data_IF_216745739605
#
_entry.id   IF_216745739605
#
_cell.length_a   1.000
_cell.length_b   1.000
_cell.length_c   1.000
_cell.angle_alpha   90.00
_cell.angle_beta   90.00
_cell.angle_gamma   90.00
#
_symmetry.space_group_name_H-M   'P 1'
#
loop_
_entity.id
_entity.type
_entity.pdbx_description
1 polymer ?
#
# COMPACT_ATOMS: atom_id res chain seq x y z
N UNK A 1 -31.41 0.08 23.65
CA UNK A 1 -30.28 -0.55 24.70
C UNK A 1 -30.13 -1.78 23.78
N UNK A 2 -29.46 -1.91 22.84
CA UNK A 2 -29.67 -3.35 21.72
C UNK A 2 -27.79 -2.70 21.19
N UNK A 3 -27.01 -3.92 21.77
CA UNK A 3 -25.54 -4.13 21.41
C UNK A 3 -25.40 -4.14 19.93
N UNK A 4 -24.42 -3.51 19.08
CA UNK A 4 -23.81 -2.84 18.32
C UNK A 4 -22.29 -3.52 17.90
N UNK A 5 -21.60 -4.57 19.05
CA UNK A 5 -20.44 -5.01 18.51
C UNK A 5 -20.50 -6.61 18.23
N UNK A 6 -21.10 -6.84 17.17
CA UNK A 6 -20.86 -8.21 16.58
C UNK A 6 -21.22 -8.32 14.73
N UNK A 7 -20.49 -7.17 13.80
CA UNK A 7 -20.65 -7.46 13.12
C UNK A 7 -18.80 -7.46 12.27
N UNK A 8 -17.69 -7.46 12.89
CA UNK A 8 -16.56 -7.57 12.27
C UNK A 8 -15.89 -8.87 12.83
N UNK A 9 -16.73 -10.15 12.14
CA UNK A 9 -15.68 -11.17 12.41
C UNK A 9 -15.26 -11.10 10.82
N UNK A 10 -14.19 -10.54 10.51
CA UNK A 10 -13.31 -11.10 9.43
C UNK A 10 -13.19 -12.46 9.60
N UNK A 11 -13.58 -13.48 8.73
CA UNK A 11 -13.07 -14.79 8.44
C UNK A 11 -11.95 -14.30 7.87
N UNK A 12 -11.13 -14.77 7.87
CA UNK A 12 -10.02 -15.33 6.56
C UNK A 12 -10.11 -16.03 5.88
N UNK A 13 -10.35 -15.66 4.41
CA UNK A 13 -10.53 -16.97 3.41
C UNK A 13 -10.00 -17.75 3.55
N UNK A 14 -9.60 -19.70 3.47
CA UNK A 14 -8.87 -20.31 3.57
C UNK A 14 -7.76 -20.43 2.50
N UNK A 15 -6.75 -20.22 2.94
CA UNK A 15 -5.37 -20.67 2.52
C UNK A 15 -4.71 -22.04 2.30
N UNK A 16 -5.53 -22.46 1.12
CA UNK A 16 -5.80 -24.57 0.17
C UNK A 16 -3.88 -24.57 0.94
N UNK A 17 -3.97 -25.18 1.65
CA UNK A 17 -2.44 -25.83 1.93
C UNK A 17 -2.80 -27.76 1.54
N UNK A 18 -2.49 -27.97 0.32
CA UNK A 18 -2.52 -29.20 -0.53
C UNK A 18 -1.06 -29.58 -0.37
N UNK A 19 -0.94 -30.52 0.66
CA UNK A 19 0.29 -31.99 0.36
C UNK A 19 1.30 -31.79 -0.41
N UNK A 20 1.99 -32.37 0.52
CA UNK A 20 3.22 -33.54 -0.65
C UNK A 20 4.56 -33.43 -0.30
N UNK A 21 5.04 -34.29 0.65
CA UNK A 21 6.33 -34.32 1.42
C UNK A 21 7.32 -35.89 -0.21
N UNK A 22 7.22 -35.20 -1.30
CA UNK A 22 7.40 -36.21 -1.89
C UNK A 22 8.31 -35.65 -3.41
N UNK A 23 8.72 -34.70 -3.44
CA UNK A 23 9.28 -33.65 -4.61
C UNK A 23 10.99 -33.18 -4.60
N UNK A 24 11.53 -34.07 -3.89
CA UNK A 24 13.18 -34.37 -3.73
C UNK A 24 13.72 -34.97 -4.11
N UNK A 25 13.79 -35.35 -5.28
CA UNK A 25 14.47 -36.69 -5.99
C UNK A 25 13.94 -36.42 -7.73
N UNK A 26 14.23 -35.21 -7.59
CA UNK A 26 13.53 -35.09 -9.63
C UNK A 26 14.34 -34.15 -10.45
N UNK A 27 15.39 -33.13 -9.81
CA UNK A 27 15.39 -31.56 -10.18
C UNK A 27 16.87 -31.08 -10.70
N UNK A 28 17.68 -32.54 -10.55
CA UNK A 28 19.26 -32.55 -11.25
C UNK A 28 19.60 -32.71 -13.12
N UNK A 29 18.62 -32.16 -13.85
CA UNK A 29 18.82 -31.60 -14.94
C UNK A 29 18.25 -30.62 -15.47
N UNK A 30 18.53 -29.77 -15.87
CA UNK A 30 18.09 -28.51 -17.04
C UNK A 30 16.69 -28.06 -17.12
N UNK A 31 16.23 -27.19 -16.52
CA UNK A 31 15.80 -25.70 -17.25
C UNK A 31 15.91 -24.62 -16.87
N UNK A 32 16.10 -23.34 -16.97
CA UNK A 32 15.97 -22.04 -16.63
C UNK A 32 14.40 -22.07 -16.85
N UNK A 33 13.83 -21.88 -15.95
CA UNK A 33 12.30 -21.45 -15.65
C UNK A 33 12.41 -20.11 -15.76
N UNK A 34 11.29 -19.40 -16.33
CA UNK A 34 11.51 -18.13 -16.53
C UNK A 34 10.90 -17.40 -15.08
N UNK A 35 11.95 -16.55 -14.95
CA UNK A 35 11.63 -15.99 -13.20
C UNK A 35 10.14 -15.69 -12.59
N UNK A 36 9.15 -16.73 -12.31
CA UNK A 36 8.01 -16.68 -11.89
C UNK A 36 7.63 -15.30 -11.33
N UNK A 37 6.91 -14.60 -12.22
CA UNK A 37 6.66 -13.17 -11.79
C UNK A 37 6.05 -13.10 -10.70
N UNK A 38 7.23 -12.23 -9.34
CA UNK A 38 7.16 -11.73 -8.15
C UNK A 38 5.78 -11.60 -7.86
N UNK A 39 5.06 -12.17 -7.32
CA UNK A 39 3.36 -11.87 -6.51
C UNK A 39 3.58 -10.60 -6.17
N UNK A 40 3.21 -9.52 -6.30
CA UNK A 40 2.91 -8.01 -5.54
C UNK A 40 3.12 -8.47 -4.34
N UNK A 41 4.05 -7.57 -3.94
CA UNK A 41 4.15 -7.23 -1.84
C UNK A 41 3.32 -6.41 -1.51
N UNK A 42 2.16 -7.69 -0.61
CA UNK A 42 0.84 -6.55 0.25
C UNK A 42 1.86 -5.90 0.84
N UNK A 43 1.17 -4.66 0.60
CA UNK A 43 0.98 -3.78 2.32
C UNK A 43 0.59 -3.95 3.36
N UNK A 44 1.03 -3.12 4.44
CA UNK A 44 1.03 -3.24 6.00
C UNK A 44 -0.08 -1.82 6.36
N UNK A 45 -1.29 -1.84 7.23
CA UNK A 45 -2.23 -1.01 7.42
C UNK A 45 -2.25 -0.89 8.59
N UNK A 46 -1.45 -0.25 9.47
CA UNK A 46 -1.80 -0.13 11.08
C UNK A 46 -2.58 0.65 11.96
N UNK A 47 -3.73 -0.01 12.43
CA UNK A 47 -4.65 0.82 13.11
C UNK A 47 -5.11 0.20 14.50
N UNK A 48 -4.99 1.39 15.12
CA UNK A 48 -5.21 1.55 16.35
C UNK A 48 -5.70 2.99 17.22
N UNK A 49 -6.03 2.97 18.44
CA UNK A 49 -6.68 4.06 19.32
C UNK A 49 -5.43 4.74 20.02
N UNK A 50 -5.10 6.39 19.80
CA UNK A 50 -4.14 7.11 20.57
C UNK A 50 -2.70 6.32 21.89
N UNK A 51 -1.56 6.93 21.24
CA UNK A 51 -0.38 6.33 22.25
C UNK A 51 -0.16 4.90 22.02
N UNK A 52 -0.77 4.63 21.15
CA UNK A 52 -0.35 2.81 21.14
C UNK A 52 1.45 2.56 20.41
N UNK A 53 1.65 3.47 20.37
CA UNK A 53 3.44 2.80 19.79
C UNK A 53 3.11 2.94 17.68
N UNK A 54 2.10 3.08 17.07
CA UNK A 54 1.71 3.10 16.08
C UNK A 54 3.16 4.00 15.07
N UNK A 55 3.31 4.77 15.82
CA UNK A 55 4.53 6.00 14.77
C UNK A 55 5.86 5.41 14.82
N UNK A 56 6.11 4.61 15.78
CA UNK A 56 7.23 4.16 16.73
C UNK A 56 6.94 2.67 15.44
N UNK A 57 6.35 1.99 15.08
CA UNK A 57 5.93 0.45 14.55
C UNK A 57 6.82 1.14 13.14
N UNK A 58 5.57 2.44 12.69
CA UNK A 58 5.99 2.58 11.51
C UNK A 58 7.81 3.08 11.15
N UNK A 59 8.13 3.73 12.10
CA UNK A 59 9.34 4.21 12.28
C UNK A 59 10.40 3.12 12.17
N UNK A 60 10.02 2.02 12.95
CA UNK A 60 11.12 0.70 12.52
C UNK A 60 10.80 -0.24 11.25
N UNK A 61 9.49 -0.43 10.79
CA UNK A 61 8.92 -0.72 9.75
C UNK A 61 9.92 -0.49 8.47
N UNK A 62 9.56 1.15 8.44
CA UNK A 62 10.19 2.19 7.39
C UNK A 62 11.98 1.81 7.42
N UNK A 63 12.45 2.05 8.59
CA UNK A 63 14.29 1.72 8.29
C UNK A 63 14.54 -0.02 8.35
N UNK A 64 13.74 -0.76 8.66
CA UNK A 64 13.77 -1.86 8.13
C UNK A 64 14.12 -2.41 6.99
N UNK A 65 13.13 -2.04 5.89
CA UNK A 65 12.75 -2.16 4.45
C UNK A 65 14.43 -1.97 3.80
N UNK A 66 14.86 -3.02 3.01
CA UNK A 66 15.71 -2.76 1.84
C UNK A 66 15.63 -1.95 1.10
N UNK A 67 16.70 -0.93 0.58
CA UNK A 67 16.58 -0.34 -0.46
C UNK A 67 16.43 1.35 0.15
N UNK A 68 16.69 1.84 -0.76
CA UNK A 68 16.66 3.40 -0.69
C UNK A 68 15.44 4.12 -1.57
N UNK A 69 14.71 3.46 -2.48
CA UNK A 69 13.15 3.82 -3.35
C UNK A 69 11.96 3.44 -2.25
N UNK A 70 12.41 3.91 -1.42
CA UNK A 70 10.95 4.37 -0.04
C UNK A 70 10.82 5.68 0.21
N UNK A 71 9.65 5.91 0.36
CA UNK A 71 9.21 7.52 0.97
C UNK A 71 8.38 7.20 1.95
N UNK A 72 8.56 8.42 2.79
CA UNK A 72 7.66 8.67 3.77
C UNK A 72 7.40 9.83 4.00
N UNK A 73 5.67 9.82 4.04
CA UNK A 73 4.59 10.99 3.73
C UNK A 73 3.78 11.36 4.48
N UNK A 74 3.37 12.54 5.26
CA UNK A 74 2.05 12.90 5.78
C UNK A 74 0.80 12.67 4.57
N UNK A 75 -0.02 11.93 4.79
CA UNK A 75 -1.38 12.27 3.81
C UNK A 75 -1.43 13.41 3.24
N UNK A 76 -1.61 14.49 4.56
CA UNK A 76 -2.40 15.53 3.99
C UNK A 76 -0.92 16.10 2.67
N UNK A 77 0.42 16.30 2.81
CA UNK A 77 1.42 16.57 2.09
C UNK A 77 1.52 15.57 1.11
N UNK A 78 1.11 14.38 0.42
CA UNK A 78 0.73 13.74 -0.36
C UNK A 78 -0.45 14.19 -1.28
N UNK A 79 -1.52 14.27 -0.78
CA UNK A 79 -2.97 14.98 -1.64
C UNK A 79 -2.21 16.84 -2.04
N UNK A 80 -1.46 17.36 -1.57
CA UNK A 80 -0.99 18.66 -1.85
C UNK A 80 -0.45 18.30 -3.06
N UNK A 81 0.63 17.65 -3.20
CA UNK A 81 1.67 17.57 -4.29
C UNK A 81 0.62 16.85 -5.67
N UNK A 82 -0.20 16.25 -5.28
CA UNK A 82 -0.74 15.22 -6.25
C UNK A 82 -1.55 16.38 -6.72
N UNK A 83 -2.51 16.97 -5.86
CA UNK A 83 -3.59 18.29 -6.59
C UNK A 83 -2.30 19.50 -7.62
N UNK A 84 -1.16 19.82 -7.03
CA UNK A 84 -0.15 20.79 -7.45
C UNK A 84 0.55 19.79 -8.68
N UNK A 85 0.18 18.42 -9.01
CA UNK A 85 0.63 17.70 -10.30
C UNK A 85 -0.06 18.03 -11.39
N UNK A 86 -1.26 17.68 -10.92
CA UNK A 86 -2.55 17.60 -11.26
C UNK A 86 -2.86 19.11 -12.03
N UNK A 87 -2.82 20.07 -11.61
CA UNK A 87 -2.69 21.30 -12.06
C UNK A 87 -1.78 22.02 -12.98
N UNK A 88 -0.70 20.99 -13.02
CA UNK A 88 0.71 21.64 -14.14
C UNK A 88 0.14 20.58 -15.25
N UNK A 89 -0.36 19.07 -15.41
CA UNK A 89 -1.19 18.25 -16.39
C UNK A 89 -2.45 19.35 -16.80
N UNK A 90 -2.86 19.92 -16.23
CA UNK A 90 -4.20 20.56 -16.90
C UNK A 90 -4.37 19.87 -18.71
N UNK A 91 -5.20 20.08 -19.03
CA UNK A 91 -5.19 19.45 -20.90
C UNK A 91 -4.47 17.76 -21.36
N UNK A 92 -4.47 17.16 -20.62
CA UNK A 92 -3.84 15.81 -20.37
C UNK A 92 -4.78 14.65 -20.34
N UNK A 93 -4.80 13.93 -20.95
CA UNK A 93 -6.26 12.52 -21.22
C UNK A 93 -6.20 12.08 -20.01
N UNK A 94 -4.56 11.43 -19.67
CA UNK A 94 -4.58 10.78 -18.04
C UNK A 94 -3.66 11.56 -17.33
N UNK A 95 -3.86 12.07 -16.40
CA UNK A 95 -3.17 12.94 -15.89
C UNK A 95 -2.57 12.04 -14.49
N UNK A 96 -3.85 11.28 -14.09
CA UNK A 96 -3.43 10.51 -13.20
C UNK A 96 -1.99 9.19 -12.93
N UNK A 97 -2.28 8.96 -14.37
CA UNK A 97 -0.97 8.07 -14.77
C UNK A 97 0.19 8.33 -14.97
N UNK A 98 0.16 9.90 -15.10
CA UNK A 98 1.37 10.39 -15.41
C UNK A 98 2.20 10.83 -14.21
N UNK A 99 1.51 10.93 -13.53
CA UNK A 99 1.13 11.26 -11.88
C UNK A 99 1.81 9.67 -11.26
N UNK A 100 1.24 8.50 -11.02
CA UNK A 100 2.00 7.64 -11.03
C UNK A 100 3.31 7.04 -11.12
N UNK A 101 3.11 7.16 -12.71
CA UNK A 101 4.88 7.19 -13.47
C UNK A 101 5.88 7.88 -12.88
N UNK A 102 5.11 9.29 -12.37
CA UNK A 102 6.63 10.05 -11.38
C UNK A 102 6.73 9.41 -10.37
N UNK A 103 5.27 8.68 -9.53
CA UNK A 103 5.86 8.40 -8.21
C UNK A 103 6.83 7.26 -7.99
N UNK A 104 6.43 6.58 -9.56
CA UNK A 104 7.07 5.16 -9.87
C UNK A 104 8.39 5.40 -10.13
N UNK A 105 9.05 6.64 -10.75
CA UNK A 105 10.25 6.83 -10.92
C UNK A 105 10.98 6.86 -10.02
N UNK A 106 10.20 7.50 -8.93
CA UNK A 106 10.69 8.29 -7.61
C UNK A 106 11.18 6.67 -6.37
N UNK A 107 10.01 6.12 -6.15
CA UNK A 107 10.06 5.26 -5.51
C UNK A 107 9.18 4.17 -5.36
N UNK A 108 9.59 2.81 -5.00
CA UNK A 108 8.84 1.53 -5.07
C UNK A 108 7.98 1.56 -3.87
N UNK A 109 8.30 2.15 -2.36
CA UNK A 109 7.43 2.05 -1.18
C UNK A 109 7.08 3.37 -1.02
N UNK A 110 5.33 3.22 -1.01
CA UNK A 110 5.05 4.42 -0.19
C UNK A 110 4.87 4.26 1.29
N UNK A 111 4.98 4.83 2.12
CA UNK A 111 4.65 5.10 3.81
C UNK A 111 4.02 6.28 4.25
N UNK A 112 2.68 6.07 4.58
CA UNK A 112 1.55 6.79 4.50
C UNK A 112 1.66 7.43 6.23
N UNK A 113 1.75 8.39 6.69
CA UNK A 113 1.66 8.89 8.30
C UNK A 113 0.21 9.74 7.95
N UNK A 114 0.00 8.90 9.51
CA UNK A 114 -1.76 10.22 9.44
C UNK A 114 -2.79 9.84 8.12
N UNK A 115 -3.23 8.85 8.01
CA UNK A 115 -3.69 8.72 6.67
C UNK A 115 -5.29 9.28 7.20
N UNK A 116 -5.79 10.31 6.92
CA UNK A 116 -7.24 10.94 7.16
C UNK A 116 -7.80 11.99 5.73
N UNK A 117 -8.87 11.29 5.28
CA UNK A 117 -9.63 11.66 3.81
C UNK A 117 -10.82 12.39 4.45
N UNK A 118 -11.15 13.41 4.46
CA UNK A 118 -12.19 14.57 5.19
C UNK A 118 -12.81 14.81 3.91
N UNK A 119 -12.61 14.76 2.80
CA UNK A 119 -13.33 15.23 1.60
C UNK A 119 -13.51 14.08 0.34
N UNK A 120 -15.01 13.97 -0.28
CA UNK A 120 -15.32 12.94 -0.91
C UNK A 120 -14.66 12.66 -2.18
N UNK A 121 -14.14 14.35 -3.12
CA UNK A 121 -13.52 14.66 -4.03
C UNK A 121 -12.01 14.03 -3.49
N UNK A 122 -11.49 14.29 -2.81
CA UNK A 122 -10.22 13.45 -2.43
C UNK A 122 -9.98 11.95 -2.21
N UNK A 123 -11.28 11.94 -1.71
CA UNK A 123 -11.50 10.42 -1.41
C UNK A 123 -11.77 9.88 -3.32
N UNK A 124 -12.24 10.10 -3.94
CA UNK A 124 -12.71 10.14 -5.52
C UNK A 124 -11.21 9.73 -6.34
N UNK A 125 -10.35 10.60 -6.15
CA UNK A 125 -8.82 10.97 -6.37
C UNK A 125 -8.18 10.18 -6.04
N UNK A 126 -8.06 9.56 -5.21
CA UNK A 126 -6.87 8.64 -4.72
C UNK A 126 -7.60 7.14 -5.00
N UNK A 127 -8.88 7.02 -4.61
CA UNK A 127 -8.90 5.85 -5.21
C UNK A 127 -8.68 5.61 -7.02
N UNK A 128 -8.62 6.22 -7.74
CA UNK A 128 -8.19 6.56 -9.16
C UNK A 128 -6.53 6.22 -8.86
N UNK A 129 -6.02 7.12 -8.22
CA UNK A 129 -4.41 7.15 -8.16
C UNK A 129 -3.60 6.29 -7.53
N UNK A 130 -4.66 5.30 -6.64
CA UNK A 130 -4.01 4.12 -5.28
C UNK A 130 -3.85 3.43 -6.59
N UNK A 131 -4.84 2.70 -7.50
CA UNK A 131 -5.00 1.92 -8.37
C UNK A 131 -3.78 1.57 -9.55
N UNK A 132 -3.68 3.00 -10.08
CA UNK A 132 -2.48 3.53 -11.17
C UNK A 132 -1.15 2.92 -10.35
N UNK A 133 -1.23 3.24 -9.03
CA UNK A 133 0.16 2.89 -8.33
C UNK A 133 0.32 1.68 -7.97
N UNK A 134 -0.78 0.91 -7.91
CA UNK A 134 -0.69 -0.65 -7.71
C UNK A 134 -0.17 -0.92 -9.03
N UNK A 135 -1.09 -0.84 -10.06
CA UNK A 135 -0.87 -1.53 -11.08
C UNK A 135 0.72 -1.49 -11.89
N UNK A 136 2.02 -0.22 -11.49
CA UNK A 136 2.74 -0.27 -11.46
C UNK A 136 3.78 -0.87 -10.32
N UNK A 137 3.14 -1.71 -9.27
CA UNK A 137 3.58 -2.28 -8.33
C UNK A 137 4.59 -1.93 -7.16
N UNK A 138 3.77 -0.51 -7.18
CA UNK A 138 4.27 0.40 -5.89
C UNK A 138 3.61 -0.41 -4.81
N UNK A 139 4.12 -0.49 -3.43
CA UNK A 139 3.59 -1.14 -2.43
C UNK A 139 3.48 -0.29 -1.56
N UNK A 140 2.36 -0.20 -0.58
CA UNK A 140 1.84 1.07 -0.12
C UNK A 140 1.79 0.23 1.37
N UNK A 141 2.58 1.27 2.36
CA UNK A 141 2.35 0.64 3.47
C UNK A 141 1.67 2.25 4.71
N UNK A 142 1.08 2.34 5.55
CA UNK A 142 0.40 3.49 6.06
C UNK A 142 -0.17 2.88 8.04
N UNK A 143 -0.01 3.63 8.52
CA UNK A 143 -0.80 3.95 9.92
C UNK A 143 -2.16 5.10 10.31
N UNK A 144 -2.88 4.45 10.80
CA UNK A 144 -4.24 5.45 10.94
C UNK A 144 -4.57 5.79 12.51
N UNK A 145 -4.31 7.01 12.45
CA UNK A 145 -4.11 7.40 13.73
C UNK A 145 -6.18 7.48 14.25
N UNK A 146 -6.65 7.47 14.50
CA UNK A 146 -7.98 7.30 15.20
C UNK A 146 -8.21 8.56 16.34
N UNK A 147 -8.73 9.62 15.96
CA UNK A 147 -9.25 10.76 16.71
C UNK A 147 -10.00 10.50 17.09
N UNK A 148 -10.23 9.92 18.75
CA UNK A 148 -11.66 9.67 19.56
C UNK A 148 -11.73 11.24 19.92
N UNK A 149 -13.02 12.02 19.29
CA UNK A 149 -13.65 13.15 19.54
C UNK A 149 -14.25 13.45 20.77
#
# INVERSE_FOLDING_TARGET
MIPFTEELQTQPAPVASGGGLRAKFGKLLGKREPAAGTAPVRGLYMWGGVGRGKTRLMDLFYQSLPGERKQRLHFHRFMLRVHEELTTLQGHSDPLEIVADRFKAETDVLCFDEFFVSDITDAMLLGGLMKALFARGITLGGDLQYSAG
#
